data_IF_187431097571
#
_entry.id   IF_187431097571
#
_cell.length_a   1.000
_cell.length_b   1.000
_cell.length_c   1.000
_cell.angle_alpha   90.00
_cell.angle_beta   90.00
_cell.angle_gamma   90.00
#
_symmetry.space_group_name_H-M   'P 1'
#
loop_
_entity.id
_entity.type
_entity.pdbx_description
1 polymer ?
#
# COMPACT_ATOMS: atom_id res chain seq x y z
N UNK A 1 26.85 -1.57 -0.36
CA UNK A 1 26.22 -0.66 -0.82
C UNK A 1 24.81 -0.25 0.71
N UNK A 2 25.61 0.95 1.68
CA UNK A 2 24.82 1.18 2.92
C UNK A 2 23.05 1.16 2.23
N UNK A 3 22.32 -0.05 2.86
CA UNK A 3 21.12 0.65 3.25
C UNK A 3 20.69 1.75 4.32
N UNK A 4 20.56 3.10 3.63
CA UNK A 4 20.00 4.35 3.95
C UNK A 4 18.71 4.02 4.60
N UNK A 5 18.99 3.69 5.89
CA UNK A 5 17.51 3.68 6.80
C UNK A 5 16.69 4.94 6.87
N UNK A 6 15.89 5.01 6.31
CA UNK A 6 15.53 6.13 5.62
C UNK A 6 15.23 6.93 7.12
N UNK A 7 15.46 7.96 7.53
CA UNK A 7 15.40 7.94 8.95
C UNK A 7 13.95 8.69 9.31
N UNK A 8 13.19 7.99 10.08
CA UNK A 8 11.69 8.13 9.91
C UNK A 8 12.36 9.09 11.89
N UNK A 9 12.56 10.54 11.73
CA UNK A 9 12.72 11.43 12.39
C UNK A 9 11.27 12.09 13.09
N UNK A 10 10.32 11.28 13.69
CA UNK A 10 9.15 12.02 14.36
C UNK A 10 8.09 12.80 13.43
N UNK A 11 8.02 12.65 11.92
CA UNK A 11 6.92 12.47 11.49
C UNK A 11 5.76 11.54 11.41
N UNK A 12 4.62 11.53 11.06
CA UNK A 12 3.30 11.05 10.75
C UNK A 12 3.59 9.61 9.75
N UNK A 13 4.82 9.60 9.45
CA UNK A 13 5.37 8.73 8.61
C UNK A 13 6.05 7.33 9.03
N UNK A 14 5.86 8.05 10.45
CA UNK A 14 7.28 7.13 11.11
C UNK A 14 6.67 5.85 12.14
N UNK A 15 5.36 6.09 12.54
CA UNK A 15 4.32 4.84 12.57
C UNK A 15 3.99 4.03 11.53
N UNK A 16 3.92 4.50 10.63
CA UNK A 16 3.53 3.70 9.71
C UNK A 16 3.84 2.17 9.75
N UNK A 17 2.71 1.64 9.50
CA UNK A 17 3.00 0.14 9.32
C UNK A 17 3.72 -0.57 10.91
N UNK A 18 3.26 -0.08 12.24
CA UNK A 18 3.35 -0.49 13.47
C UNK A 18 2.45 -1.78 13.42
N UNK A 19 1.50 -1.50 13.29
CA UNK A 19 0.39 -2.97 13.02
C UNK A 19 -0.77 -2.13 13.87
N UNK A 20 -0.76 -0.94 14.76
CA UNK A 20 -1.74 -0.46 14.67
C UNK A 20 -2.13 0.69 13.21
N UNK A 21 -1.01 1.60 13.52
CA UNK A 21 -1.38 2.55 12.73
C UNK A 21 -1.09 2.70 11.31
N UNK A 22 -2.30 2.78 10.00
CA UNK A 22 -2.01 2.52 9.01
C UNK A 22 -1.25 1.25 8.35
N UNK A 23 -2.05 0.24 7.47
CA UNK A 23 -1.42 -0.63 7.39
C UNK A 23 -0.86 -2.04 8.11
N UNK A 24 -0.39 -2.73 7.55
CA UNK A 24 0.42 -3.61 9.09
C UNK A 24 2.02 -3.74 8.60
N UNK A 25 3.38 -3.91 9.85
CA UNK A 25 4.57 -4.01 9.36
C UNK A 25 5.08 -4.64 8.56
N UNK A 26 4.27 -5.51 7.77
CA UNK A 26 4.83 -5.84 6.58
C UNK A 26 4.53 -5.34 5.19
N UNK A 27 4.37 -4.33 5.19
CA UNK A 27 3.59 -3.51 3.98
C UNK A 27 4.37 -2.13 3.82
N UNK A 28 5.20 -1.22 2.93
CA UNK A 28 5.51 0.31 3.07
C UNK A 28 4.89 0.96 2.61
N UNK A 29 4.82 2.19 2.81
CA UNK A 29 3.55 3.95 2.73
C UNK A 29 3.37 3.23 0.80
N UNK A 30 1.93 3.96 1.04
CA UNK A 30 1.65 4.23 -0.49
C UNK A 30 2.77 5.15 -0.97
N UNK A 31 2.66 4.56 -2.10
CA UNK A 31 3.21 4.89 -3.74
C UNK A 31 2.54 5.69 -4.37
N UNK A 32 2.63 6.53 -5.13
CA UNK A 32 1.79 7.07 -6.55
C UNK A 32 2.38 7.05 -7.79
N UNK A 33 1.51 6.89 -8.39
CA UNK A 33 2.02 6.73 -10.41
C UNK A 33 0.77 6.97 -11.09
N UNK A 34 1.46 6.60 -12.41
CA UNK A 34 0.07 6.45 -13.31
C UNK A 34 -0.07 5.35 -13.99
N UNK A 35 -0.74 4.57 -14.65
CA UNK A 35 -0.11 3.88 -15.94
C UNK A 35 0.10 4.38 -17.15
N UNK A 36 0.31 3.48 -18.44
CA UNK A 36 0.89 4.55 -19.26
C UNK A 36 -0.08 4.91 -20.24
N UNK A 37 -1.42 4.39 -19.40
CA UNK A 37 -2.40 5.36 -20.38
C UNK A 37 -3.15 6.93 -19.93
N UNK A 38 -1.97 7.16 -18.35
CA UNK A 38 -2.38 8.23 -17.77
C UNK A 38 -3.22 8.08 -16.50
N UNK A 39 -3.53 6.79 -16.32
CA UNK A 39 -5.00 6.44 -15.16
C UNK A 39 -3.88 6.89 -14.15
N UNK A 40 -4.17 7.26 -12.70
CA UNK A 40 -3.10 7.17 -11.46
C UNK A 40 -3.64 6.08 -11.04
N UNK A 41 -2.77 5.71 -10.17
CA UNK A 41 -2.02 4.17 -9.31
C UNK A 41 -1.73 4.12 -7.89
N UNK A 42 -2.34 3.83 -7.11
CA UNK A 42 -1.78 3.97 -5.87
C UNK A 42 -1.11 2.05 -5.48
N UNK A 43 0.11 2.42 -4.65
CA UNK A 43 1.02 0.83 -4.71
C UNK A 43 1.68 0.62 -3.71
N UNK A 44 1.59 -0.35 -3.05
CA UNK A 44 2.11 -0.40 -1.60
C UNK A 44 2.79 -1.68 -2.20
N UNK A 45 4.40 -2.03 -1.27
CA UNK A 45 4.95 -2.99 -1.66
C UNK A 45 5.12 -3.54 -0.12
N UNK A 46 5.49 -5.06 -0.54
CA UNK A 46 5.22 -5.86 1.12
C UNK A 46 6.64 -6.02 1.24
N UNK A 47 6.83 -6.36 2.92
CA UNK A 47 8.06 -6.29 3.02
C UNK A 47 8.39 -7.29 4.52
N UNK A 48 9.45 -7.86 4.81
CA UNK A 48 9.58 -8.88 5.34
C UNK A 48 9.26 -10.79 4.74
N UNK A 49 8.15 -10.94 4.96
CA UNK A 49 7.17 -12.36 4.93
C UNK A 49 6.09 -11.72 3.93
N UNK A 50 6.37 -10.72 3.52
CA UNK A 50 5.20 -10.12 2.01
C UNK A 50 6.12 -9.99 1.23
N UNK A 51 7.74 -10.08 0.73
CA UNK A 51 8.36 -9.80 0.11
C UNK A 51 8.13 -9.95 -1.20
N UNK A 52 8.05 -9.27 -2.27
CA UNK A 52 7.31 -9.44 -3.96
C UNK A 52 6.01 -9.37 -4.03
N UNK A 53 5.28 -9.15 -2.96
CA UNK A 53 4.00 -9.01 -3.21
C UNK A 53 3.44 -7.43 -3.16
N UNK A 54 2.74 -7.07 -3.92
CA UNK A 54 2.19 -6.23 -4.08
C UNK A 54 -0.05 -5.72 -3.88
N UNK A 55 0.02 -4.51 -3.21
CA UNK A 55 -1.03 -3.94 -2.85
C UNK A 55 -1.48 -2.81 -4.21
N UNK A 56 -2.42 -2.55 -4.79
CA UNK A 56 -2.50 -2.11 -5.95
C UNK A 56 -3.91 -1.08 -5.62
N UNK A 57 -4.01 0.05 -5.93
CA UNK A 57 -5.54 0.81 -6.56
C UNK A 57 -5.54 1.58 -7.47
N UNK A 58 -7.11 1.99 -8.00
CA UNK A 58 -6.55 3.10 -9.11
C UNK A 58 -7.50 4.27 -7.89
N UNK A 59 -6.57 5.36 -8.64
CA UNK A 59 -6.55 6.89 -8.28
C UNK A 59 -5.28 7.12 -7.17
N UNK A 60 -5.00 8.38 -6.51
CA UNK A 60 -4.23 8.55 -6.03
C UNK A 60 -4.59 8.57 -4.35
N UNK A 61 -4.95 7.69 -3.81
CA UNK A 61 -5.79 7.26 -2.38
C UNK A 61 -4.41 7.57 -1.14
N UNK A 62 -5.27 8.04 -0.26
CA UNK A 62 -4.58 8.36 0.98
C UNK A 62 -4.54 6.96 1.56
N UNK A 63 -3.54 7.49 3.00
CA UNK A 63 -3.11 5.70 3.56
C UNK A 63 -4.65 5.34 4.19
N UNK A 64 -5.38 6.02 5.08
CA UNK A 64 -6.90 5.93 5.46
C UNK A 64 -7.73 5.15 4.19
N UNK A 65 -7.96 5.50 2.96
CA UNK A 65 -9.01 5.33 2.23
C UNK A 65 -7.95 3.87 1.38
N UNK A 66 -6.79 3.81 1.15
CA UNK A 66 -5.63 2.85 0.58
C UNK A 66 -6.17 1.56 2.20
N UNK A 67 -5.48 1.97 3.06
CA UNK A 67 -5.25 0.34 4.29
C UNK A 67 -6.58 0.13 5.00
N UNK A 68 -7.46 0.99 4.79
CA UNK A 68 -9.20 1.20 5.68
C UNK A 68 -8.75 1.94 7.04
N UNK A 69 -9.93 1.80 7.79
CA UNK A 69 -9.92 1.95 9.26
C UNK A 69 -10.72 1.82 9.87
N UNK A 70 -10.28 1.21 11.13
CA UNK A 70 -11.56 0.24 11.78
C UNK A 70 -12.19 1.48 12.63
N UNK A 71 -11.84 2.22 13.03
CA UNK A 71 -12.09 3.04 13.85
C UNK A 71 -12.78 3.89 13.19
N UNK A 72 -12.34 4.44 12.31
CA UNK A 72 -13.43 5.78 11.12
C UNK A 72 -14.41 4.58 10.73
N UNK A 73 -14.35 3.41 10.57
CA UNK A 73 -15.47 2.47 9.68
C UNK A 73 -14.89 2.40 8.10
N UNK A 74 -13.67 2.85 7.41
CA UNK A 74 -13.07 3.07 6.39
C UNK A 74 -12.43 1.93 5.88
N UNK A 75 -13.16 0.61 5.00
CA UNK A 75 -12.85 -0.53 4.39
C UNK A 75 -11.81 -0.35 3.53
N UNK A 76 -10.53 -0.96 3.67
CA UNK A 76 -9.50 -1.14 2.72
C UNK A 76 -9.88 -1.11 1.32
N UNK A 77 -8.94 -0.31 0.69
CA UNK A 77 -9.66 0.12 -0.99
C UNK A 77 -8.35 -0.03 -1.70
N UNK A 78 -7.70 -1.16 -1.47
CA UNK A 78 -7.12 -2.34 -2.89
C UNK A 78 -7.14 -3.83 -2.91
N UNK A 79 -6.55 -3.70 -3.94
CA UNK A 79 -5.93 -5.53 -4.63
C UNK A 79 -5.02 -5.97 -3.98
N UNK A 80 -4.50 -7.70 -3.70
CA UNK A 80 -3.62 -7.72 -3.09
C UNK A 80 -3.13 -8.63 -4.43
N UNK A 81 -2.08 -8.35 -4.73
CA UNK A 81 -1.42 -9.17 -5.91
C UNK A 81 -0.48 -10.10 -4.93
N UNK A 82 0.14 -11.60 -5.19
CA UNK A 82 0.93 -12.20 -4.63
C UNK A 82 2.64 -11.80 -5.57
N UNK A 83 3.51 -12.47 -5.25
CA UNK A 83 5.09 -12.25 -5.69
C UNK A 83 4.98 -12.56 -7.13
N UNK A 84 4.10 -13.56 -7.68
CA UNK A 84 3.69 -14.02 -9.09
C UNK A 84 3.01 -13.14 -9.97
N UNK A 85 2.58 -12.07 -9.07
CA UNK A 85 1.42 -11.28 -9.83
C UNK A 85 -0.26 -11.97 -9.73
N UNK A 86 -0.26 -12.78 -8.94
CA UNK A 86 -1.96 -13.53 -9.19
C UNK A 86 -2.69 -12.75 -8.01
N UNK A 87 -3.88 -12.51 -8.36
CA UNK A 87 -4.72 -11.76 -7.60
C UNK A 87 -5.21 -12.90 -6.53
N UNK A 88 -4.76 -12.39 -4.78
CA UNK A 88 -5.03 -13.20 -4.01
C UNK A 88 -6.46 -12.47 -3.36
N UNK A 89 -6.95 -11.60 -3.42
CA UNK A 89 -7.46 -10.68 -2.81
C UNK A 89 -8.18 -9.36 -3.59
N UNK A 90 -9.67 -9.58 -4.49
CA UNK A 90 -9.94 -8.84 -5.21
C UNK A 90 -10.91 -8.06 -4.17
N UNK A 91 -10.90 -6.50 -4.41
CA UNK A 91 -11.77 -5.57 -3.84
C UNK A 91 -12.43 -4.87 -4.58
N UNK A 92 -11.97 -5.24 -5.76
CA UNK A 92 -12.42 -4.09 -6.98
C UNK A 92 -11.89 -2.51 -7.24
N UNK A 93 -10.24 -3.02 -6.67
CA UNK A 93 -10.08 -1.55 -6.16
C UNK A 93 -8.79 -0.89 -7.49
N UNK A 94 -8.66 -1.77 -8.01
CA UNK A 94 -7.51 -1.51 -9.55
C UNK A 94 -8.34 -1.91 -10.43
N UNK A 95 -8.99 -1.23 -11.38
CA UNK A 95 -9.12 -1.30 -12.79
C UNK A 95 -8.10 -0.65 -13.79
N UNK A 96 -7.78 -1.89 -15.02
CA UNK A 96 -6.84 -1.54 -15.83
C UNK A 96 -8.27 -0.60 -16.73
N UNK A 97 -8.38 0.06 -17.04
CA UNK A 97 -9.44 1.00 -18.35
C UNK A 97 -8.46 0.63 -19.72
#
# INVERSE_FOLDING_TARGET
MVHRRSACRGGPDCTFGDGETYGNRNWTPPVYGSTSSGHDVTVSFGLGPRDGEALIASDHLDRVDFYGDKKLRVKKHHDHYDAYGNLVSDRGSYREE
#
